data_IF_766165632737
#
_entry.id   IF_766165632737
#
_cell.length_a   1.000
_cell.length_b   1.000
_cell.length_c   1.000
_cell.angle_alpha   90.00
_cell.angle_beta   90.00
_cell.angle_gamma   90.00
#
_symmetry.space_group_name_H-M   'P 1'
#
loop_
_entity.id
_entity.type
_entity.pdbx_description
1 polymer ?
#
# COMPACT_ATOMS: atom_id res chain seq x y z
N UNK A 1 17.31 -13.66 -9.81
CA UNK A 1 16.98 -13.33 -8.17
C UNK A 1 17.67 -12.16 -8.41
N UNK A 2 18.45 -11.57 -8.56
CA UNK A 2 19.26 -10.36 -7.53
C UNK A 2 18.09 -8.57 -8.25
N UNK A 3 17.96 -9.17 -9.60
CA UNK A 3 16.81 -8.11 -9.92
C UNK A 3 15.28 -8.41 -9.90
N UNK A 4 15.04 -9.19 -9.28
CA UNK A 4 13.48 -9.90 -9.32
C UNK A 4 12.84 -8.61 -8.40
N UNK A 5 11.50 -8.38 -8.43
CA UNK A 5 10.76 -7.69 -7.41
C UNK A 5 10.31 -8.34 -6.25
N UNK A 6 10.75 -7.89 -5.40
CA UNK A 6 11.03 -7.85 -3.69
C UNK A 6 10.28 -7.33 -3.24
N UNK A 7 9.20 -7.00 -2.11
CA UNK A 7 8.78 -6.64 -0.64
C UNK A 7 9.81 -7.07 0.33
N UNK A 8 10.35 -5.62 1.11
CA UNK A 8 11.58 -5.97 1.81
C UNK A 8 10.87 -5.18 3.30
N UNK A 9 11.60 -5.85 4.69
CA UNK A 9 11.15 -5.33 5.94
C UNK A 9 11.89 -5.48 6.92
N UNK A 10 11.93 -4.78 7.86
CA UNK A 10 12.97 -4.91 9.03
C UNK A 10 12.66 -5.69 10.36
N UNK A 11 13.61 -7.00 10.43
CA UNK A 11 13.18 -7.78 11.20
C UNK A 11 13.13 -7.32 12.86
N UNK A 12 13.72 -5.96 13.16
CA UNK A 12 13.25 -5.09 14.76
C UNK A 12 13.35 -3.95 14.28
N UNK A 13 11.78 -3.29 14.46
CA UNK A 13 11.53 -2.40 13.89
C UNK A 13 10.12 -1.99 14.59
N UNK A 14 9.74 -0.72 15.46
CA UNK A 14 8.31 -0.76 16.28
C UNK A 14 7.63 -0.24 15.03
N UNK A 15 7.79 0.20 14.13
CA UNK A 15 7.03 0.77 12.66
C UNK A 15 6.38 -0.33 11.45
N UNK A 16 5.55 -0.48 11.30
CA UNK A 16 5.05 -1.55 10.42
C UNK A 16 5.26 -1.05 8.69
N UNK A 17 6.48 -1.09 8.78
CA UNK A 17 6.74 -0.43 7.02
C UNK A 17 7.15 -1.72 6.44
N UNK A 18 6.88 -2.07 5.50
CA UNK A 18 7.16 -2.69 4.41
C UNK A 18 8.04 -1.67 3.15
N UNK A 19 9.06 -1.88 2.66
CA UNK A 19 9.36 -1.42 1.05
C UNK A 19 9.60 -2.22 0.00
N UNK A 20 10.08 -1.57 -1.08
CA UNK A 20 9.83 -2.86 -2.45
C UNK A 20 10.91 -1.91 -3.11
N UNK A 21 11.44 -3.04 -3.77
CA UNK A 21 12.62 -3.16 -5.02
C UNK A 21 12.42 -3.49 -5.73
N UNK A 22 12.57 -3.23 -7.41
CA UNK A 22 13.16 -4.37 -8.16
C UNK A 22 14.27 -3.86 -9.25
N UNK A 23 15.40 -3.73 -8.09
CA UNK A 23 16.95 -3.27 -8.59
C UNK A 23 17.72 -4.42 -7.44
N UNK A 24 18.55 -4.62 -8.06
CA UNK A 24 19.58 -4.70 -7.02
C UNK A 24 19.58 -4.35 -5.33
N UNK A 25 19.42 -4.82 -4.56
CA UNK A 25 19.36 -4.80 -3.33
C UNK A 25 20.46 -5.21 -2.12
N UNK A 26 21.41 -4.49 -1.64
CA UNK A 26 22.38 -4.85 -0.41
C UNK A 26 21.49 -4.85 0.97
N UNK A 27 21.08 -5.93 1.48
CA UNK A 27 20.50 -6.19 2.93
C UNK A 27 21.31 -6.15 4.14
N UNK A 28 21.62 -5.75 5.02
CA UNK A 28 21.98 -6.08 6.05
C UNK A 28 21.35 -7.42 6.78
N UNK A 29 21.93 -7.80 7.85
CA UNK A 29 21.45 -9.15 8.35
C UNK A 29 19.81 -8.67 9.27
N UNK A 30 19.23 -7.54 9.27
CA UNK A 30 18.23 -7.29 9.66
C UNK A 30 17.09 -7.01 8.79
N UNK A 31 17.41 -7.15 7.49
CA UNK A 31 16.11 -6.53 6.29
C UNK A 31 15.97 -8.24 6.09
N UNK A 32 14.58 -8.58 5.82
CA UNK A 32 14.01 -9.78 4.96
C UNK A 32 13.21 -9.43 3.94
N UNK A 33 13.19 -10.38 2.75
CA UNK A 33 12.76 -10.54 2.12
C UNK A 33 11.36 -11.46 1.95
N UNK A 34 10.02 -11.01 1.08
CA UNK A 34 9.05 -11.64 0.89
C UNK A 34 9.10 -12.24 -0.56
N UNK A 35 9.67 -13.53 -0.23
CA UNK A 35 10.18 -14.06 -1.92
C UNK A 35 8.70 -14.95 -1.82
N UNK A 36 8.34 -15.11 -3.53
CA UNK A 36 7.32 -15.74 -3.90
C UNK A 36 7.63 -17.40 -4.11
N UNK A 37 6.26 -17.86 -3.73
CA UNK A 37 6.69 -19.50 -4.21
C UNK A 37 6.38 -19.99 -5.44
N UNK A 38 5.57 -18.83 -6.37
CA UNK A 38 4.54 -18.92 -7.78
C UNK A 38 5.79 -17.82 -8.44
N UNK A 39 5.32 -17.62 -9.67
CA UNK A 39 6.24 -16.62 -10.59
C UNK A 39 5.90 -15.41 -10.60
N UNK A 40 7.46 -14.59 -9.77
CA UNK A 40 6.89 -12.91 -9.84
C UNK A 40 5.75 -11.98 -10.64
N UNK A 41 6.06 -12.73 -11.79
CA UNK A 41 4.56 -11.83 -12.48
C UNK A 41 3.33 -12.05 -12.28
N UNK A 42 2.71 -13.17 -11.68
CA UNK A 42 1.79 -13.31 -11.02
C UNK A 42 1.12 -13.09 -10.05
N UNK A 43 2.27 -12.17 -9.18
CA UNK A 43 2.07 -11.30 -7.92
C UNK A 43 2.04 -9.72 -8.43
N UNK A 44 0.45 -9.28 -7.92
CA UNK A 44 0.39 -7.68 -7.47
C UNK A 44 0.79 -7.18 -6.50
N UNK A 45 2.48 -6.73 -6.78
CA UNK A 45 3.51 -6.19 -5.73
C UNK A 45 2.88 -5.09 -5.41
N UNK A 46 2.12 -3.99 -6.17
CA UNK A 46 1.78 -2.32 -6.25
C UNK A 46 0.07 -2.84 -4.84
N UNK A 47 -0.74 -3.94 -5.40
CA UNK A 47 -1.80 -3.73 -4.41
C UNK A 47 -1.14 -4.49 -2.84
N UNK A 48 -0.22 -5.37 -3.12
CA UNK A 48 0.30 -6.38 -1.80
C UNK A 48 1.05 -5.32 -0.91
N UNK A 49 2.13 -4.60 -1.45
CA UNK A 49 2.92 -3.00 -1.12
C UNK A 49 1.79 -1.99 0.13
N UNK A 50 0.81 -2.08 -0.82
CA UNK A 50 -0.17 -1.02 -0.59
C UNK A 50 -0.58 -1.63 1.17
N UNK A 51 -1.36 -2.91 1.00
CA UNK A 51 -2.03 -3.24 1.79
C UNK A 51 -1.32 -3.66 3.17
N UNK A 52 0.08 -4.16 2.86
CA UNK A 52 1.06 -4.59 3.72
C UNK A 52 1.66 -2.94 4.81
N UNK A 53 1.53 -1.83 4.00
CA UNK A 53 1.76 -0.58 5.28
C UNK A 53 0.12 0.09 5.77
N UNK A 54 -0.40 -0.44 5.04
CA UNK A 54 -2.23 -0.19 5.04
C UNK A 54 -2.77 -0.09 6.95
N UNK A 55 -2.93 0.88 7.15
CA UNK A 55 -3.58 1.48 8.74
C UNK A 55 -4.68 -0.36 9.22
N UNK A 56 -5.16 -0.82 8.13
CA UNK A 56 -5.76 -2.41 8.55
C UNK A 56 -4.45 -3.27 8.93
N UNK A 57 -3.67 -3.17 8.31
CA UNK A 57 -2.64 -3.97 8.97
C UNK A 57 -1.53 -3.60 10.20
N UNK A 58 -1.82 -2.52 10.11
CA UNK A 58 -0.85 -1.82 11.50
C UNK A 58 -1.81 -1.94 12.52
N UNK A 59 -3.17 -1.90 12.70
CA UNK A 59 -4.17 -2.41 13.49
C UNK A 59 -3.86 -3.93 13.98
N UNK A 60 -3.97 -4.79 12.97
CA UNK A 60 -3.62 -6.24 13.32
C UNK A 60 -2.16 -6.29 13.92
N UNK A 61 -1.51 -5.79 13.39
CA UNK A 61 0.05 -6.28 14.21
C UNK A 61 0.15 -5.83 15.29
N UNK A 62 -0.60 -3.94 16.16
CA UNK A 62 -1.25 -4.18 17.29
C UNK A 62 -1.78 -5.05 18.01
N UNK A 63 -2.62 -5.31 17.12
CA UNK A 63 -3.97 -6.45 18.26
C UNK A 63 -2.92 -8.20 18.41
N UNK A 64 -2.19 -8.29 17.38
CA UNK A 64 -1.31 -9.72 17.88
C UNK A 64 0.05 -9.47 18.41
N UNK A 65 0.83 -8.03 19.17
CA UNK A 65 1.45 -7.57 19.41
C UNK A 65 2.62 -8.33 18.64
N UNK A 66 3.02 -7.63 17.53
CA UNK A 66 4.01 -8.00 16.30
C UNK A 66 4.57 -6.87 16.56
N UNK A 67 5.29 -5.95 17.45
CA UNK A 67 5.82 -4.93 18.11
C UNK A 67 7.33 -4.64 18.10
N UNK A 68 7.90 -5.77 18.41
CA UNK A 68 9.86 -5.30 18.39
C UNK A 68 10.52 -6.54 17.78
N UNK A 69 10.26 -7.81 17.50
CA UNK A 69 11.02 -8.72 17.04
C UNK A 69 9.64 -9.20 16.10
N UNK A 70 10.08 -9.59 15.02
CA UNK A 70 9.39 -10.36 13.73
C UNK A 70 9.94 -11.60 13.45
N UNK A 71 9.51 -12.40 14.38
CA UNK A 71 10.42 -14.13 14.19
C UNK A 71 9.20 -14.30 12.88
N UNK A 72 10.01 -14.88 11.93
CA UNK A 72 9.66 -15.43 10.32
C UNK A 72 8.51 -16.21 10.68
N UNK A 73 8.38 -17.00 11.64
CA UNK A 73 7.27 -17.34 11.93
C UNK A 73 5.80 -16.77 12.16
N UNK A 74 6.24 -15.61 13.08
CA UNK A 74 4.96 -14.69 13.56
C UNK A 74 4.13 -14.07 12.02
N UNK A 75 5.04 -13.87 11.09
CA UNK A 75 4.66 -12.87 10.25
C UNK A 75 3.89 -14.21 9.04
N UNK A 76 4.45 -15.16 8.83
CA UNK A 76 4.38 -15.76 8.19
C UNK A 76 2.77 -16.73 8.20
N UNK A 77 2.34 -16.67 9.41
CA UNK A 77 1.26 -17.48 9.50
C UNK A 77 0.07 -16.34 10.70
N UNK A 78 0.34 -14.96 10.82
CA UNK A 78 -0.68 -13.95 11.05
C UNK A 78 -0.64 -13.46 10.34
N UNK A 79 -0.54 -12.50 9.22
CA UNK A 79 -0.53 -12.09 8.29
C UNK A 79 -1.56 -12.17 7.21
N UNK A 80 -2.58 -11.85 7.31
CA UNK A 80 -4.01 -12.25 6.45
C UNK A 80 -3.18 -11.73 4.95
N UNK A 81 -3.35 -12.13 3.94
CA UNK A 81 -3.51 -11.81 2.76
C UNK A 81 -4.59 -11.87 2.10
N UNK A 82 -5.30 -10.65 1.39
CA UNK A 82 -6.48 -10.72 0.87
C UNK A 82 -6.12 -11.72 -0.32
N UNK A 83 -8.23 -12.52 -0.22
CA UNK A 83 -7.85 -13.05 -1.76
C UNK A 83 -8.45 -12.65 -2.49
N UNK A 84 -7.60 -12.19 -3.95
CA UNK A 84 -8.67 -11.31 -5.00
C UNK A 84 -9.54 -11.78 -5.10
N UNK A 85 -9.80 -13.07 -5.81
CA UNK A 85 -10.89 -13.26 -6.00
C UNK A 85 -12.61 -13.32 -5.52
N UNK A 86 -12.14 -12.63 -4.20
CA UNK A 86 -13.78 -12.07 -3.71
C UNK A 86 -13.87 -10.68 -4.08
N UNK A 87 -12.99 -9.85 -4.76
CA UNK A 87 -13.14 -8.57 -5.24
C UNK A 87 -13.38 -8.89 -6.81
N UNK A 88 -14.68 -8.75 -7.19
CA UNK A 88 -15.41 -8.36 -8.51
C UNK A 88 -16.32 -7.61 -8.69
N UNK A 89 -17.19 -7.35 -7.91
CA UNK A 89 -17.55 -5.70 -8.70
C UNK A 89 -16.47 -4.76 -9.36
N UNK A 90 -17.41 -4.11 -10.22
CA UNK A 90 -16.81 -2.81 -10.78
C UNK A 90 -16.66 -2.14 -9.97
N UNK A 91 -17.07 -1.75 -8.84
CA UNK A 91 -16.44 -0.99 -7.51
C UNK A 91 -14.62 -1.36 -6.98
N UNK A 92 -15.25 -2.65 -6.86
CA UNK A 92 -13.52 -3.07 -6.02
C UNK A 92 -12.36 -2.80 -6.97
N UNK A 93 -12.70 -3.24 -8.35
CA UNK A 93 -12.38 -3.08 -9.42
C UNK A 93 -11.53 -1.85 -9.40
N UNK A 94 -12.15 -1.15 -9.50
CA UNK A 94 -11.97 0.75 -9.24
C UNK A 94 -11.18 0.92 -8.23
N UNK A 95 -11.84 0.65 -7.17
CA UNK A 95 -11.16 0.62 -5.98
C UNK A 95 -9.32 0.20 -5.86
N UNK A 96 -9.13 -1.29 -6.31
CA UNK A 96 -7.91 -1.57 -6.31
C UNK A 96 -6.99 -0.92 -7.40
N UNK A 97 -7.68 -0.96 -8.67
CA UNK A 97 -7.03 0.04 -9.87
C UNK A 97 -6.48 1.37 -8.86
N UNK A 98 -7.47 2.07 -8.07
CA UNK A 98 -6.80 3.46 -7.59
C UNK A 98 -5.69 3.27 -6.99
N UNK A 99 -5.83 2.23 -5.95
CA UNK A 99 -4.84 1.67 -4.91
C UNK A 99 -3.50 1.52 -5.59
N UNK A 100 -3.39 0.95 -6.73
CA UNK A 100 -2.37 0.76 -7.31
C UNK A 100 -1.40 1.51 -8.19
N UNK A 101 -2.52 2.48 -8.37
CA UNK A 101 -1.72 3.86 -9.51
C UNK A 101 -1.24 4.78 -8.03
N UNK A 102 -2.22 4.82 -7.23
CA UNK A 102 -1.33 5.56 -5.75
C UNK A 102 0.43 5.09 -5.57
N UNK A 103 -0.12 3.78 -5.39
CA UNK A 103 1.31 3.38 -4.89
C UNK A 103 2.50 3.47 -5.77
N UNK A 104 1.85 3.36 -7.12
CA UNK A 104 3.19 3.20 -8.05
C UNK A 104 3.65 4.47 -8.10
N UNK A 105 2.89 5.61 -8.26
CA UNK A 105 3.04 7.02 -7.46
C UNK A 105 4.09 7.30 -6.39
N UNK A 106 3.47 6.71 -5.55
CA UNK A 106 4.40 6.58 -3.99
C UNK A 106 5.74 6.12 -3.98
N UNK A 107 5.89 4.86 -5.07
CA UNK A 107 7.10 4.38 -5.35
C UNK A 107 8.01 5.37 -6.11
N UNK A 108 7.23 5.95 -7.23
CA UNK A 108 7.99 7.07 -7.80
C UNK A 108 9.02 8.15 -7.36
N UNK A 109 7.67 8.59 -6.03
CA UNK A 109 8.18 9.81 -5.80
C UNK A 109 9.20 9.50 -4.87
N UNK A 110 9.69 7.94 -4.24
CA UNK A 110 10.48 7.37 -3.20
C UNK A 110 11.64 7.34 -4.19
N UNK A 111 12.11 7.11 -5.23
CA UNK A 111 12.83 6.92 -6.28
C UNK A 111 13.48 8.33 -7.08
N UNK A 112 12.41 9.04 -7.15
CA UNK A 112 12.88 10.47 -7.47
C UNK A 112 13.29 11.85 -6.84
N UNK A 113 12.55 11.39 -5.26
CA UNK A 113 13.43 12.18 -4.36
C UNK A 113 15.14 12.64 -4.57
N UNK A 114 15.68 11.72 -5.45
CA UNK A 114 17.29 11.70 -5.14
C UNK A 114 17.29 12.19 -6.61
N UNK A 115 16.86 12.30 -7.47
CA UNK A 115 16.66 12.62 -8.86
C UNK A 115 16.23 13.78 -9.88
N UNK A 116 16.34 14.64 -9.85
CA UNK A 116 15.69 16.57 -10.45
C UNK A 116 14.49 16.14 -11.87
N UNK A 117 14.21 14.66 -12.01
CA UNK A 117 13.00 14.44 -13.06
C UNK A 117 11.58 14.59 -12.81
N UNK A 118 11.40 15.53 -13.34
CA UNK A 118 9.65 16.26 -13.17
C UNK A 118 9.08 15.60 -14.01
N UNK A 119 8.56 14.69 -12.74
CA UNK A 119 7.28 13.65 -13.27
C UNK A 119 6.50 14.16 -13.06
N UNK A 120 5.50 13.97 -14.29
CA UNK A 120 4.76 14.99 -14.87
C UNK A 120 2.97 14.23 -14.71
N UNK A 121 2.32 15.14 -14.11
CA UNK A 121 0.96 14.70 -13.46
C UNK A 121 0.13 14.30 -14.89
N UNK A 122 0.31 14.29 -16.04
CA UNK A 122 0.08 14.14 -17.15
C UNK A 122 -0.61 12.17 -17.03
N UNK A 123 0.64 11.87 -16.76
CA UNK A 123 0.29 10.58 -17.16
C UNK A 123 -0.96 10.15 -16.03
N UNK A 124 -0.90 10.70 -15.08
CA UNK A 124 -1.97 10.03 -13.65
C UNK A 124 -3.54 10.67 -14.52
N UNK A 125 -3.92 11.66 -15.20
CA UNK A 125 -4.89 12.18 -15.29
C UNK A 125 -5.04 11.48 -16.79
N UNK A 126 -4.30 10.67 -17.84
CA UNK A 126 -4.96 9.09 -18.66
C UNK A 126 -5.24 8.10 -18.20
N UNK A 127 -4.23 8.11 -17.14
CA UNK A 127 -4.84 6.86 -16.50
C UNK A 127 -6.01 6.36 -15.45
N UNK A 128 -6.42 7.63 -15.31
CA UNK A 128 -7.46 8.13 -14.05
C UNK A 128 -8.78 8.11 -15.37
N UNK A 129 -8.40 8.72 -15.83
CA UNK A 129 -9.71 9.15 -16.57
C UNK A 129 -10.18 8.12 -17.63
N UNK A 130 -9.34 7.08 -17.97
CA UNK A 130 -9.32 5.56 -18.75
C UNK A 130 -10.60 4.98 -17.83
N UNK A 131 -9.89 4.76 -16.53
CA UNK A 131 -10.85 4.19 -15.34
C UNK A 131 -12.10 4.60 -15.44
N UNK A 132 -13.11 5.28 -16.03
CA UNK A 132 -14.39 5.52 -15.87
C UNK A 132 -14.75 5.74 -14.65
N UNK A 133 -14.14 6.08 -13.89
CA UNK A 133 -14.14 6.69 -12.10
C UNK A 133 -15.06 7.93 -11.67
N UNK A 134 -15.76 8.49 -12.33
CA UNK A 134 -16.40 9.66 -12.40
C UNK A 134 -18.03 8.87 -11.40
N UNK A 135 -18.45 8.34 -11.71
CA UNK A 135 -20.10 7.74 -11.84
C UNK A 135 -19.71 6.75 -10.09
N UNK A 136 -19.27 5.97 -9.94
CA UNK A 136 -18.66 5.02 -8.81
C UNK A 136 -18.46 5.37 -7.64
N UNK A 137 -17.77 6.83 -7.12
CA UNK A 137 -17.33 7.33 -6.33
C UNK A 137 -17.80 8.26 -5.37
N UNK A 138 -18.55 8.94 -6.09
CA UNK A 138 -19.53 10.12 -6.17
C UNK A 138 -18.44 11.61 -5.86
N UNK A 139 -17.63 11.62 -6.59
CA UNK A 139 -16.49 12.18 -6.81
C UNK A 139 -16.10 13.20 -7.35
N UNK A 140 -16.59 14.62 -6.96
CA UNK A 140 -15.74 15.95 -7.42
C UNK A 140 -14.42 16.40 -6.52
N UNK A 141 -15.06 15.33 -5.07
CA UNK A 141 -13.81 16.06 -4.08
C UNK A 141 -12.63 15.54 -3.30
N UNK A 142 -13.09 13.83 -3.56
CA UNK A 142 -12.44 13.58 -3.30
C UNK A 142 -11.30 13.21 -4.49
N UNK A 143 -11.61 13.22 -5.95
CA UNK A 143 -10.67 13.55 -6.88
C UNK A 143 -9.36 14.86 -6.61
N UNK A 144 -10.38 15.63 -6.55
CA UNK A 144 -9.54 17.16 -6.25
C UNK A 144 -8.39 17.13 -4.82
N UNK A 145 -9.18 16.35 -4.40
CA UNK A 145 -7.90 15.42 -2.73
C UNK A 145 -6.63 14.86 -3.63
N UNK A 146 -7.18 13.80 -4.41
CA UNK A 146 -6.11 13.28 -4.97
C UNK A 146 -5.59 13.99 -5.83
N UNK A 147 -5.63 14.75 -6.68
CA UNK A 147 -4.95 15.63 -7.69
C UNK A 147 -3.99 16.72 -6.91
N UNK A 148 -4.63 17.48 -5.38
CA UNK A 148 -3.81 17.85 -4.63
C UNK A 148 -2.66 16.96 -3.97
N UNK A 149 -2.75 15.84 -3.49
CA UNK A 149 -2.27 15.33 -3.03
C UNK A 149 -0.69 14.83 -3.73
N UNK A 150 -1.21 14.54 -5.20
CA UNK A 150 0.01 14.30 -6.18
C UNK A 150 0.51 15.74 -6.41
N UNK A 151 -0.02 16.13 -6.19
CA UNK A 151 0.03 17.89 -7.20
C UNK A 151 1.57 18.11 -6.46
N UNK A 152 1.17 18.13 -5.27
CA UNK A 152 2.02 18.33 -3.70
C UNK A 152 3.19 17.75 -3.48
N UNK A 153 3.00 16.17 -3.96
CA UNK A 153 3.69 15.04 -3.99
C UNK A 153 3.60 14.76 -2.28
N UNK A 154 2.58 14.71 -2.03
CA UNK A 154 2.01 14.66 -0.20
C UNK A 154 2.43 12.91 0.08
N UNK A 155 3.14 12.66 0.12
CA UNK A 155 3.46 11.04 0.53
C UNK A 155 2.28 10.83 2.01
N UNK A 156 2.20 11.21 2.59
CA UNK A 156 1.36 11.37 4.10
C UNK A 156 -0.27 11.10 3.18
N UNK A 157 -0.49 12.08 2.58
CA UNK A 157 -1.88 12.34 2.00
C UNK A 157 -1.96 11.23 1.21
N UNK A 158 -0.98 10.98 -0.07
CA UNK A 158 -1.58 9.91 -0.52
C UNK A 158 -1.68 8.14 0.14
N UNK A 159 -0.73 8.22 1.27
CA UNK A 159 -1.20 6.86 2.47
C UNK A 159 -2.47 6.95 2.96
N UNK A 160 -2.90 8.09 3.72
CA UNK A 160 -3.99 8.72 3.73
C UNK A 160 -5.35 8.09 3.16
N UNK A 161 -5.30 8.78 1.73
CA UNK A 161 -6.44 8.29 0.37
C UNK A 161 -6.10 6.38 0.33
N UNK A 162 -5.34 5.85 0.20
CA UNK A 162 -4.98 4.50 0.29
C UNK A 162 -5.43 3.60 1.15
N UNK A 163 -5.66 4.29 2.12
CA UNK A 163 -6.26 3.66 3.42
C UNK A 163 -7.49 3.78 3.60
N UNK A 164 -8.19 4.74 3.19
CA UNK A 164 -9.59 4.94 3.40
C UNK A 164 -10.14 4.07 1.75
N UNK A 165 -9.21 3.78 0.62
CA UNK A 165 -9.68 3.05 -0.19
C UNK A 165 -9.93 1.83 0.21
N UNK A 166 -8.89 1.26 1.35
CA UNK A 166 -8.91 0.01 1.90
C UNK A 166 -10.04 -0.61 2.91
N UNK A 167 -10.32 0.79 3.26
CA UNK A 167 -11.38 0.56 4.15
C UNK A 167 -13.04 0.65 3.81
N UNK A 168 -12.48 1.23 2.67
CA UNK A 168 -13.99 1.02 2.01
C UNK A 168 -14.20 -0.38 0.96
N UNK A 169 -13.15 -0.98 0.23
CA UNK A 169 -12.73 -2.10 0.05
C UNK A 169 -13.12 -3.01 0.96
N UNK A 170 -12.82 -3.70 1.83
CA UNK A 170 -13.17 -4.27 3.48
C UNK A 170 -14.11 -3.90 3.76
N UNK A 171 -15.14 -3.30 3.50
CA UNK A 171 -16.45 -2.69 4.23
C UNK A 171 -16.21 -2.82 5.86
N UNK A 172 -14.52 -2.05 6.02
CA UNK A 172 -14.76 -1.72 7.14
C UNK A 172 -14.57 -0.28 7.76
N UNK A 173 -15.50 -0.27 8.86
CA UNK A 173 -15.70 0.93 9.25
C UNK A 173 -14.48 1.31 10.45
N UNK A 174 -13.50 2.85 9.52
CA UNK A 174 -12.62 3.86 9.97
C UNK A 174 -12.74 4.09 11.33
N UNK A 175 -13.73 4.56 11.71
CA UNK A 175 -14.15 5.40 13.01
C UNK A 175 -13.79 4.30 13.82
N UNK A 176 -14.47 3.41 14.15
CA UNK A 176 -14.40 1.97 15.27
C UNK A 176 -13.37 1.18 15.14
N UNK A 177 -12.64 1.35 13.60
CA UNK A 177 -11.10 0.98 13.69
C UNK A 177 -10.26 2.01 14.71
N UNK A 178 -10.11 3.29 14.31
CA UNK A 178 -9.49 4.38 14.71
C UNK A 178 -9.71 4.21 16.38
N UNK A 179 -10.75 4.62 16.58
CA UNK A 179 -10.96 4.40 18.11
C UNK A 179 -10.59 3.03 18.78
N UNK A 180 -10.26 1.79 18.10
CA UNK A 180 -10.13 1.15 18.83
C UNK A 180 -8.33 0.87 19.04
N UNK A 181 -7.58 1.56 18.13
CA UNK A 181 -6.19 1.37 18.41
C UNK A 181 -6.10 2.90 19.15
N UNK A 182 -6.60 3.95 18.97
CA UNK A 182 -6.67 5.41 20.61
C UNK A 182 -7.12 4.32 21.65
N UNK A 183 -8.06 3.39 22.00
CA UNK A 183 -8.28 3.12 23.35
C UNK A 183 -7.47 1.70 24.01
N UNK A 184 -6.46 1.44 23.11
CA UNK A 184 -5.73 0.34 23.28
C UNK A 184 -4.59 0.49 23.12
N UNK A 185 -3.81 0.96 22.45
CA UNK A 185 -2.47 1.09 21.47
C UNK A 185 -1.75 2.70 21.95
N UNK A 186 -2.79 3.59 22.18
CA UNK A 186 -1.94 4.73 22.17
C UNK A 186 -1.97 5.42 23.56
#
# INVERSE_FOLDING_TARGET
YECGKKIFFKYISDNNTFGYSDTQYFATSDTYFLWPKRSEDDIDYLFLLAYLNSRIIYFLFRAKNIKIKRSKTKLEYNLPIPFMDYFRSEGDLILISLIRILTSHMIKLSINNNNNNNFKIDMFDEEFYNLGCFSYLNISERIKLIKIALNKKDSRLIQEIIDDLFFKLFKIDREKIDSLIEKYYD
#
